data_IF_538637004151
#
_entry.id   IF_538637004151
#
_cell.length_a   1.000
_cell.length_b   1.000
_cell.length_c   1.000
_cell.angle_alpha   90.00
_cell.angle_beta   90.00
_cell.angle_gamma   90.00
#
_symmetry.space_group_name_H-M   'P 1'
#
loop_
_entity.id
_entity.type
_entity.pdbx_description
1 polymer ?
#
# COMPACT_ATOMS: atom_id res chain seq x y z
N UNK A 1 -9.85 -18.50 -13.88
CA UNK A 1 -9.29 -16.91 -13.47
C UNK A 1 -10.15 -15.73 -13.41
N UNK A 2 -10.93 -15.34 -12.27
CA UNK A 2 -11.18 -13.94 -11.97
C UNK A 2 -10.18 -13.04 -12.29
N UNK A 3 -10.88 -11.34 -12.75
CA UNK A 3 -10.16 -11.17 -13.21
C UNK A 3 -9.60 -10.41 -11.88
N UNK A 4 -8.39 -9.59 -11.45
CA UNK A 4 -8.21 -9.14 -10.20
C UNK A 4 -9.20 -7.28 -10.28
N UNK A 5 -9.22 -7.70 -9.04
CA UNK A 5 -10.21 -6.54 -8.27
C UNK A 5 -9.79 -6.01 -7.42
N UNK A 6 -10.01 -4.61 -7.35
CA UNK A 6 -9.51 -3.46 -6.39
C UNK A 6 -11.09 -3.67 -5.38
N UNK A 7 -10.52 -4.22 -4.05
CA UNK A 7 -10.87 -4.16 -2.55
C UNK A 7 -11.02 -3.19 -2.10
N UNK A 8 -10.23 -2.05 -1.57
CA UNK A 8 -9.98 -1.45 -0.80
C UNK A 8 -8.87 -0.09 -1.60
N UNK A 9 -8.84 1.38 -1.93
CA UNK A 9 -8.36 1.79 -2.37
C UNK A 9 -8.21 3.43 -1.53
N UNK A 10 -7.71 4.37 -1.00
CA UNK A 10 -7.61 4.89 -0.51
C UNK A 10 -6.36 5.72 -0.60
N UNK A 11 -6.38 7.21 -0.90
CA UNK A 11 -5.35 8.05 -1.05
C UNK A 11 -4.83 8.64 -0.25
N UNK A 12 -3.49 9.57 0.06
CA UNK A 12 -3.54 9.95 1.50
C UNK A 12 -2.18 10.74 0.94
N UNK A 13 -3.05 11.86 1.42
CA UNK A 13 -2.31 13.53 1.00
C UNK A 13 -2.05 14.27 2.06
N UNK A 14 -0.62 14.25 2.68
CA UNK A 14 0.18 14.55 3.71
C UNK A 14 1.08 16.53 3.27
N UNK A 15 1.23 17.28 4.02
CA UNK A 15 2.25 18.03 3.71
C UNK A 15 3.44 17.51 3.07
N UNK A 16 3.78 16.50 3.09
CA UNK A 16 5.33 15.82 3.06
C UNK A 16 5.23 14.82 2.33
N UNK A 17 4.17 14.09 1.76
CA UNK A 17 4.07 13.18 0.38
C UNK A 17 2.38 12.96 0.22
N UNK A 18 1.96 12.45 -0.97
CA UNK A 18 1.25 12.13 -1.93
C UNK A 18 1.21 10.50 -2.34
N UNK A 19 0.26 9.64 -1.34
CA UNK A 19 0.44 8.24 -1.37
C UNK A 19 -0.81 7.32 -1.67
N UNK A 20 -0.88 6.30 -2.05
CA UNK A 20 -2.33 5.28 -2.46
C UNK A 20 -1.92 4.41 -1.52
N UNK A 21 -3.13 3.94 -0.80
CA UNK A 21 -2.49 2.29 -0.29
C UNK A 21 -4.17 1.83 -0.98
N UNK A 22 -3.34 0.25 -2.02
CA UNK A 22 -4.15 -0.26 -2.71
C UNK A 22 -4.60 -1.69 -1.94
N UNK A 23 -5.57 -2.13 -2.29
CA UNK A 23 -5.61 -3.90 -1.72
C UNK A 23 -6.37 -4.40 -2.76
N UNK A 24 -5.72 -5.46 -3.50
CA UNK A 24 -6.30 -6.20 -4.87
C UNK A 24 -6.75 -7.00 -4.53
N UNK A 25 -7.57 -8.06 -4.68
CA UNK A 25 -7.69 -9.19 -4.98
C UNK A 25 -7.71 -9.84 -6.20
N UNK A 26 -6.02 -10.81 -6.08
CA UNK A 26 -5.72 -11.51 -7.39
C UNK A 26 -6.94 -12.56 -7.43
N UNK A 27 -6.77 -13.60 -6.75
CA UNK A 27 -7.70 -14.81 -6.78
C UNK A 27 -8.63 -15.46 -5.31
N UNK A 28 -8.99 -16.15 -5.22
CA UNK A 28 -10.08 -16.97 -4.13
C UNK A 28 -9.56 -16.46 -2.60
N UNK A 29 -8.53 -16.93 -2.65
CA UNK A 29 -7.56 -16.80 -1.31
C UNK A 29 -5.95 -16.01 -1.67
N UNK A 30 -6.36 -14.95 -2.12
CA UNK A 30 -5.51 -13.96 -2.98
C UNK A 30 -5.53 -12.70 -2.55
N UNK A 31 -4.98 -11.98 -1.53
CA UNK A 31 -5.05 -10.51 -1.56
C UNK A 31 -3.63 -9.83 -1.49
N UNK A 32 -3.65 -8.72 -2.10
CA UNK A 32 -2.32 -7.82 -1.96
C UNK A 32 -2.69 -6.70 -1.72
N UNK A 33 -1.91 -6.18 -1.07
CA UNK A 33 -1.62 -4.64 -0.65
C UNK A 33 -0.30 -4.13 -1.11
N UNK A 34 -0.61 -3.06 -1.38
CA UNK A 34 0.41 -1.95 -1.92
C UNK A 34 0.33 -0.65 -1.54
N UNK A 35 1.31 -0.24 -1.81
CA UNK A 35 2.16 1.58 -1.22
C UNK A 35 2.26 2.28 -2.53
N UNK A 36 1.79 3.27 -2.94
CA UNK A 36 2.08 3.67 -4.30
C UNK A 36 2.21 4.84 -4.09
N UNK A 37 3.40 5.85 -4.67
CA UNK A 37 3.70 7.51 -4.06
C UNK A 37 3.07 7.97 -6.09
N UNK A 38 1.82 8.45 -5.71
CA UNK A 38 0.88 9.58 -6.10
C UNK A 38 2.01 10.85 -6.83
N UNK A 39 2.98 11.39 -5.72
CA UNK A 39 3.54 12.40 -6.36
C UNK A 39 4.47 12.43 -7.96
N UNK A 40 4.28 13.61 -8.45
CA UNK A 40 4.72 13.90 -9.59
C UNK A 40 6.02 13.82 -10.01
N UNK A 41 6.73 13.57 -8.84
CA UNK A 41 8.14 13.73 -8.77
C UNK A 41 8.52 12.37 -8.67
N UNK A 42 7.79 11.01 -7.92
CA UNK A 42 7.96 9.86 -7.56
C UNK A 42 9.36 9.47 -6.49
N UNK A 43 9.16 10.70 -5.71
CA UNK A 43 10.35 10.97 -5.42
C UNK A 43 10.78 10.14 -3.78
N UNK A 44 9.75 9.10 -3.53
CA UNK A 44 9.86 8.01 -2.72
C UNK A 44 9.70 6.82 -2.95
N UNK A 45 9.70 6.45 -4.29
CA UNK A 45 9.74 5.50 -5.07
C UNK A 45 10.89 4.72 -4.38
N UNK A 46 10.53 3.34 -3.58
CA UNK A 46 11.88 2.51 -3.22
C UNK A 46 11.98 3.25 -1.73
N UNK A 47 11.57 3.86 -1.30
CA UNK A 47 11.89 4.14 0.43
C UNK A 47 10.26 3.32 0.79
N UNK A 48 10.95 3.03 1.88
CA UNK A 48 10.51 2.28 3.21
C UNK A 48 9.53 3.33 4.02
N UNK A 49 7.81 2.81 4.32
CA UNK A 49 6.89 3.49 5.06
C UNK A 49 5.83 2.39 5.59
N UNK A 50 6.12 2.38 6.73
CA UNK A 50 5.03 0.79 7.54
C UNK A 50 5.53 -0.07 7.14
N UNK A 51 6.58 -0.68 7.00
CA UNK A 51 6.93 -2.01 6.27
C UNK A 51 6.85 -2.49 5.16
N UNK A 52 6.20 -1.05 4.23
CA UNK A 52 6.33 -1.44 2.51
C UNK A 52 7.64 -0.86 2.34
N UNK A 53 8.05 -1.43 1.12
CA UNK A 53 8.92 -0.42 0.23
C UNK A 53 7.90 0.35 -0.74
N UNK A 54 7.91 1.35 -1.24
CA UNK A 54 6.66 2.11 -2.36
C UNK A 54 7.09 2.08 -3.55
N UNK A 55 5.77 1.06 -4.19
CA UNK A 55 6.01 1.14 -5.61
C UNK A 55 6.87 -0.22 -6.37
N UNK A 56 7.22 -0.74 -4.53
CA UNK A 56 8.24 -2.16 -5.10
C UNK A 56 8.17 -3.45 -4.31
N UNK A 57 6.82 -3.40 -3.30
CA UNK A 57 6.55 -4.51 -2.53
C UNK A 57 5.23 -4.03 -2.67
N UNK A 58 4.81 -5.53 -2.38
CA UNK A 58 3.26 -5.81 -1.27
C UNK A 58 3.25 -6.52 -0.53
N UNK A 59 2.44 -6.89 0.29
CA UNK A 59 1.89 -7.83 1.52
C UNK A 59 0.48 -8.41 0.81
N UNK A 60 0.88 -9.61 0.96
CA UNK A 60 0.08 -10.91 0.81
C UNK A 60 -0.70 -10.97 1.56
N UNK A 61 -2.05 -11.15 1.70
CA UNK A 61 -2.98 -11.60 2.44
C UNK A 61 -3.88 -13.43 2.29
N UNK A 62 -4.03 -14.20 2.67
CA UNK A 62 -4.82 -15.03 2.51
C UNK A 62 -6.11 -15.36 2.43
N UNK A 63 -7.30 -13.94 2.92
CA UNK A 63 -8.04 -13.85 3.41
C UNK A 63 -8.46 -12.20 3.25
N UNK A 64 -9.74 -11.96 3.22
CA UNK A 64 -9.96 -10.69 3.14
C UNK A 64 -9.91 -9.47 4.42
N UNK A 65 -9.78 -10.56 4.89
CA UNK A 65 -10.01 -9.66 6.61
C UNK A 65 -8.77 -9.35 7.35
N UNK A 66 -8.31 -10.62 7.11
CA UNK A 66 -6.18 -9.63 6.85
C UNK A 66 -5.94 -9.14 6.11
N UNK A 67 -6.35 -9.25 4.96
CA UNK A 67 -5.86 -8.18 3.78
C UNK A 67 -6.33 -6.57 4.31
N UNK A 68 -7.57 -6.51 4.64
CA UNK A 68 -7.96 -5.16 5.56
C UNK A 68 -7.38 -4.89 6.50
N UNK A 69 -7.14 -5.64 7.31
CA UNK A 69 -6.06 -4.94 8.53
C UNK A 69 -4.69 -4.63 7.93
N UNK A 70 -4.33 -5.16 7.14
CA UNK A 70 -2.80 -5.00 6.38
C UNK A 70 -3.57 -3.91 5.76
N UNK A 71 -4.21 -3.56 5.06
CA UNK A 71 -4.30 -1.95 4.37
C UNK A 71 -4.49 -1.17 5.57
N UNK A 72 -5.45 -1.09 6.78
CA UNK A 72 -5.20 0.01 8.05
C UNK A 72 -4.61 0.07 8.22
N UNK A 73 -3.41 -0.78 8.68
CA UNK A 73 -2.19 -0.89 9.44
C UNK A 73 -1.52 0.37 7.98
N UNK A 74 -1.04 0.10 6.83
CA UNK A 74 -0.70 0.77 6.04
C UNK A 74 -0.92 2.15 5.72
N UNK A 75 -2.06 2.12 6.18
CA UNK A 75 -3.02 3.78 5.88
C UNK A 75 -2.46 4.62 7.34
N UNK A 76 -2.43 3.69 8.48
CA UNK A 76 -2.24 4.36 9.74
C UNK A 76 -0.69 4.75 9.55
N UNK A 77 0.70 3.95 8.66
CA UNK A 77 1.70 4.51 8.65
C UNK A 77 2.13 5.52 7.52
N UNK A 78 1.12 5.52 6.50
CA UNK A 78 0.81 6.38 5.73
C UNK A 78 0.34 7.77 5.95
N UNK A 79 -0.61 7.89 7.09
CA UNK A 79 -0.54 9.45 7.50
C UNK A 79 0.24 9.71 8.51
N UNK A 80 1.11 8.64 9.49
CA UNK A 80 1.66 9.21 10.77
C UNK A 80 3.01 9.39 10.61
N UNK A 81 3.85 8.39 9.52
CA UNK A 81 5.20 8.46 9.16
C UNK A 81 5.69 9.25 8.12
N UNK A 82 6.93 9.31 7.91
CA UNK A 82 7.47 9.75 6.82
C UNK A 82 8.26 8.78 5.99
N UNK A 83 8.47 8.42 5.03
CA UNK A 83 9.00 7.67 3.86
C UNK A 83 10.27 7.93 4.04
N UNK A 84 11.31 6.51 4.71
CA UNK A 84 12.62 6.92 4.59
C UNK A 84 13.59 5.87 3.68
N UNK A 85 15.05 5.90 3.70
CA UNK A 85 15.85 5.32 2.96
C UNK A 85 15.43 3.91 3.09
N UNK A 86 15.27 2.44 2.32
CA UNK A 86 15.15 1.47 2.86
C UNK A 86 16.69 1.01 3.75
N UNK A 87 16.39 0.17 4.58
CA UNK A 87 17.82 -0.27 5.53
C UNK A 87 18.01 -2.11 4.87
#
# INVERSE_FOLDING_TARGET
MSLPTIVAQRAVVTDTHQLTVSTVRIDADYYDTAVFDDSASKKHTGMSLGGFVIDSSSKRSPDRESAMEVHREALIAARNETPKDPR
#
